data_IF_390533172548
#
_entry.id   IF_390533172548
#
_cell.length_a   1.000
_cell.length_b   1.000
_cell.length_c   1.000
_cell.angle_alpha   90.00
_cell.angle_beta   90.00
_cell.angle_gamma   90.00
#
_symmetry.space_group_name_H-M   'P 1'
#
loop_
_entity.id
_entity.type
_entity.pdbx_description
1 polymer ?
#
# COMPACT_ATOMS: atom_id res chain seq x y z
N UNK A 1 -5.77 -14.61 -11.52
CA UNK A 1 -6.46 -14.33 -10.21
C UNK A 1 -6.59 -12.99 -9.85
N UNK A 2 -7.86 -13.24 -9.73
CA UNK A 2 -8.68 -11.54 -9.24
C UNK A 2 -8.30 -11.17 -8.38
N UNK A 3 -7.76 -9.73 -8.76
CA UNK A 3 -7.52 -9.29 -6.93
C UNK A 3 -8.85 -8.91 -6.18
N UNK A 4 -9.17 -9.81 -4.78
CA UNK A 4 -9.81 -8.97 -3.88
C UNK A 4 -9.75 -8.51 -2.54
N UNK A 5 -10.56 -7.44 -2.28
CA UNK A 5 -10.59 -6.84 -0.98
C UNK A 5 -9.73 -7.75 0.29
N UNK A 6 -8.79 -8.15 0.55
CA UNK A 6 -8.08 -9.47 1.80
C UNK A 6 -8.13 -8.38 2.69
N UNK A 7 -8.07 -7.26 3.08
CA UNK A 7 -7.35 -7.07 4.09
C UNK A 7 -9.27 -6.11 4.55
N UNK A 8 -8.90 -6.48 6.13
CA UNK A 8 -10.25 -6.32 6.83
C UNK A 8 -9.38 -5.20 7.84
N UNK A 9 -10.13 -3.96 8.07
CA UNK A 9 -9.89 -2.95 9.02
C UNK A 9 -10.99 -3.02 10.40
N UNK A 10 -10.72 -3.11 11.55
CA UNK A 10 -11.71 -3.14 12.85
C UNK A 10 -11.19 -1.99 13.50
N UNK A 11 -12.30 -1.17 14.00
CA UNK A 11 -11.71 -0.45 14.51
C UNK A 11 -12.34 0.16 16.01
N UNK A 12 -12.16 0.13 17.07
CA UNK A 12 -11.79 0.73 18.03
C UNK A 12 -11.96 2.20 18.38
N UNK A 13 -13.04 3.01 19.23
CA UNK A 13 -12.71 4.40 19.13
C UNK A 13 -12.32 4.96 20.70
N UNK A 14 -12.56 4.16 21.95
CA UNK A 14 -11.93 4.18 23.01
C UNK A 14 -11.38 3.38 23.91
N UNK A 15 -10.16 3.16 23.87
CA UNK A 15 -9.26 4.22 23.41
C UNK A 15 -9.30 3.86 21.71
N UNK A 16 -8.56 5.02 21.01
CA UNK A 16 -8.77 4.81 19.61
C UNK A 16 -7.66 3.77 18.98
N UNK A 17 -8.32 3.11 18.63
CA UNK A 17 -6.88 1.99 17.81
C UNK A 17 -7.54 1.14 16.66
N UNK A 18 -6.65 0.44 15.77
CA UNK A 18 -6.79 -0.29 14.70
C UNK A 18 -6.65 -1.32 14.82
N UNK A 19 -7.36 -2.13 14.17
CA UNK A 19 -6.56 -3.77 13.60
C UNK A 19 -6.62 -4.13 12.42
N UNK A 20 -5.66 -4.48 12.09
CA UNK A 20 -5.55 -4.65 10.54
C UNK A 20 -5.30 -6.47 10.11
N UNK A 21 -6.37 -6.85 9.81
CA UNK A 21 -6.15 -8.14 9.64
C UNK A 21 -5.98 -8.58 7.58
N UNK A 22 -5.25 -9.76 7.33
CA UNK A 22 -5.49 -9.75 5.90
C UNK A 22 -6.21 -11.14 5.53
N UNK A 23 -6.63 -11.81 4.91
CA UNK A 23 -7.02 -13.14 4.34
C UNK A 23 -5.70 -14.07 3.96
N UNK A 24 -4.84 -13.45 3.52
CA UNK A 24 -3.87 -14.06 2.74
C UNK A 24 -2.39 -13.88 3.83
N UNK A 25 -2.63 -13.75 4.56
CA UNK A 25 -1.34 -13.43 6.13
C UNK A 25 -2.09 -14.12 7.47
N UNK A 26 -1.91 -15.48 6.96
CA UNK A 26 -2.48 -16.21 8.27
C UNK A 26 -1.32 -16.36 9.25
N UNK A 27 -2.29 -15.93 10.40
CA UNK A 27 -1.28 -16.13 11.74
C UNK A 27 -0.60 -14.73 12.64
N UNK A 28 -1.15 -13.97 11.79
CA UNK A 28 -0.62 -12.47 12.03
C UNK A 28 -1.67 -11.08 11.80
N UNK A 29 -1.99 -11.04 13.03
CA UNK A 29 -2.95 -9.42 13.21
C UNK A 29 -2.15 -8.34 13.38
N UNK A 30 -1.91 -7.13 12.98
CA UNK A 30 -1.53 -5.61 13.02
C UNK A 30 -2.72 -5.12 14.12
N UNK A 31 -1.77 -4.49 15.44
CA UNK A 31 -2.82 -3.42 16.42
C UNK A 31 -1.93 -2.61 16.36
N UNK A 32 -2.61 -1.72 15.77
CA UNK A 32 -2.31 -0.12 15.71
C UNK A 32 -3.15 0.85 17.07
N UNK A 33 -2.48 1.04 18.40
CA UNK A 33 -2.67 1.77 19.38
C UNK A 33 -1.53 2.28 19.61
N UNK A 34 -1.57 3.48 20.51
CA UNK A 34 -1.30 4.72 21.09
C UNK A 34 0.07 5.34 20.47
N UNK A 35 0.15 5.55 19.03
CA UNK A 35 1.11 5.49 18.20
C UNK A 35 1.99 4.71 17.68
N UNK A 36 2.05 2.96 18.52
CA UNK A 36 2.51 1.97 18.08
C UNK A 36 2.19 1.25 17.53
N UNK A 37 2.71 -0.01 16.93
CA UNK A 37 2.50 -1.14 16.33
C UNK A 37 2.72 -2.48 16.97
N UNK A 38 2.23 -3.34 17.71
CA UNK A 38 2.14 -4.26 17.77
C UNK A 38 1.70 -5.61 16.92
N UNK A 39 2.04 -6.91 16.74
CA UNK A 39 1.74 -8.28 15.81
C UNK A 39 1.48 -9.02 17.15
N UNK A 40 0.32 -9.44 16.92
CA UNK A 40 -0.66 -10.42 17.64
C UNK A 40 -0.86 -11.80 17.06
N UNK A 41 -0.65 -12.49 17.70
CA UNK A 41 -1.25 -13.72 17.81
C UNK A 41 -2.69 -14.16 17.10
N UNK A 42 -3.61 -15.08 16.92
CA UNK A 42 -4.60 -15.41 16.29
C UNK A 42 -5.12 -15.17 17.69
N UNK A 43 -4.50 -15.99 19.05
CA UNK A 43 -5.36 -16.23 20.08
C UNK A 43 -5.63 -15.04 20.82
N UNK A 44 -4.54 -14.36 20.88
CA UNK A 44 -4.38 -12.69 21.36
C UNK A 44 -5.35 -11.81 20.59
N UNK A 45 -5.46 -11.73 19.26
CA UNK A 45 -6.68 -11.23 18.40
C UNK A 45 -7.61 -11.60 18.41
N UNK A 46 -8.13 -12.71 18.83
CA UNK A 46 -9.79 -13.00 19.20
C UNK A 46 -10.13 -12.74 20.18
N UNK A 47 -8.89 -12.71 21.17
CA UNK A 47 -9.47 -11.80 22.69
C UNK A 47 -9.68 -10.30 22.80
N UNK A 48 -9.20 -9.47 21.97
CA UNK A 48 -9.61 -7.85 21.32
C UNK A 48 -10.55 -7.77 20.54
N UNK A 49 -10.68 -8.45 19.77
CA UNK A 49 -11.56 -8.67 18.58
C UNK A 49 -12.90 -8.07 18.89
N UNK A 50 -13.40 -8.75 19.95
CA UNK A 50 -15.11 -8.31 20.72
C UNK A 50 -15.04 -6.60 21.10
N UNK A 51 -14.02 -5.97 21.21
CA UNK A 51 -14.29 -4.48 21.36
C UNK A 51 -13.72 -3.58 20.11
N UNK A 52 -13.96 -4.28 18.93
CA UNK A 52 -13.75 -3.30 17.42
C UNK A 52 -14.95 -3.42 16.23
N UNK A 53 -15.38 -2.29 16.06
CA UNK A 53 -15.91 -2.56 15.30
C UNK A 53 -15.65 -2.83 13.73
N UNK A 54 -16.51 -3.38 12.91
CA UNK A 54 -16.07 -3.34 11.90
C UNK A 54 -16.02 -2.00 10.73
N UNK A 55 -14.66 -1.73 10.48
CA UNK A 55 -14.14 -0.11 9.98
C UNK A 55 -14.33 -0.16 8.27
N UNK A 56 -13.81 -1.09 7.12
CA UNK A 56 -13.51 -1.17 6.55
C UNK A 56 -12.99 -2.19 5.71
N UNK A 57 -13.41 -2.27 4.49
CA UNK A 57 -12.47 -3.54 3.47
C UNK A 57 -11.20 -3.05 2.85
N UNK A 58 -10.62 -3.35 2.20
CA UNK A 58 -9.30 -2.90 1.37
C UNK A 58 -8.63 -4.01 0.39
N UNK A 59 -8.22 -3.26 -0.60
CA UNK A 59 -7.29 -4.36 -1.61
C UNK A 59 -5.73 -4.61 -0.98
N UNK A 60 -4.82 -3.56 -0.51
CA UNK A 60 -3.52 -3.99 0.09
C UNK A 60 -3.46 -2.31 0.83
N UNK A 61 -2.22 -2.62 1.73
CA UNK A 61 -1.74 -1.66 2.77
C UNK A 61 -0.86 -0.73 2.12
N UNK A 62 -0.54 0.54 1.91
CA UNK A 62 0.62 1.14 1.62
C UNK A 62 1.51 1.62 2.70
N UNK A 63 1.10 1.45 3.72
CA UNK A 63 2.06 2.30 4.84
C UNK A 63 0.94 2.87 5.88
N UNK A 64 2.20 3.30 6.91
CA UNK A 64 1.54 4.55 7.59
C UNK A 64 2.39 6.02 6.96
N UNK A 65 1.29 6.94 7.27
CA UNK A 65 1.40 8.24 6.96
C UNK A 65 1.73 8.98 8.11
N UNK A 66 3.00 9.33 8.32
CA UNK A 66 3.17 10.08 9.80
C UNK A 66 2.93 11.51 9.12
N UNK A 67 2.13 12.28 10.34
CA UNK A 67 2.15 14.29 9.67
C UNK A 67 2.38 14.91 11.21
N UNK A 68 3.19 15.86 10.97
CA UNK A 68 3.23 16.61 11.93
C UNK A 68 2.77 18.03 11.95
N UNK A 69 1.77 18.43 12.65
CA UNK A 69 1.94 19.88 12.83
C UNK A 69 1.75 20.47 14.12
N UNK A 70 2.36 21.54 14.13
CA UNK A 70 3.02 22.25 15.13
C UNK A 70 3.38 21.12 15.52
N UNK A 71 3.39 21.03 17.15
CA UNK A 71 3.55 19.82 18.21
C UNK A 71 3.58 18.25 18.09
N UNK A 72 2.51 18.37 17.31
CA UNK A 72 1.59 16.67 17.60
C UNK A 72 2.29 16.48 15.97
N UNK A 73 2.22 14.89 15.95
CA UNK A 73 2.69 14.04 15.16
C UNK A 73 1.15 13.12 15.08
N UNK A 74 0.53 13.16 13.86
CA UNK A 74 -0.81 12.30 13.36
C UNK A 74 -0.24 11.46 12.58
N UNK A 75 -1.06 10.11 12.73
CA UNK A 75 -0.91 8.81 12.06
C UNK A 75 -2.06 8.31 11.91
N UNK A 76 -1.66 7.87 10.14
CA UNK A 76 -2.82 7.45 9.60
C UNK A 76 -2.20 6.02 8.71
N UNK A 77 -2.67 4.61 9.03
CA UNK A 77 -2.94 3.72 8.11
C UNK A 77 -3.42 3.49 7.15
N UNK A 78 -2.72 3.74 5.66
CA UNK A 78 -3.19 3.92 4.39
C UNK A 78 -3.58 3.28 3.57
N UNK A 79 -4.88 2.93 3.00
CA UNK A 79 -5.32 1.77 2.10
C UNK A 79 -5.67 2.33 1.00
N UNK A 80 -5.78 1.12 0.22
CA UNK A 80 -6.23 1.12 -0.91
C UNK A 80 -7.33 0.65 -1.12
N UNK A 81 -8.93 1.08 -0.89
CA UNK A 81 -9.94 0.94 -1.16
C UNK A 81 -10.68 0.33 -2.23
N UNK A 82 -10.44 1.15 -3.34
CA UNK A 82 -10.64 0.80 -4.85
C UNK A 82 -9.29 1.46 -6.13
N UNK A 83 -9.26 0.20 -6.77
CA UNK A 83 -8.00 0.15 -8.29
C UNK A 83 -8.53 -0.80 -9.32
N UNK A 84 -8.16 -0.15 -10.24
CA UNK A 84 -8.51 -0.67 -11.27
C UNK A 84 -7.00 -1.42 -11.77
N UNK A 85 -7.53 -2.81 -12.93
CA UNK A 85 -6.60 -3.27 -13.53
C UNK A 85 -6.16 -2.68 -14.93
N UNK A 86 -5.18 -2.78 -14.90
CA UNK A 86 -4.51 -1.59 -16.12
C UNK A 86 -3.89 -3.28 -17.36
N UNK A 87 -3.61 -3.94 -16.71
CA UNK A 87 -3.05 -5.65 -17.37
C UNK A 87 -2.17 -6.37 -17.11
N UNK A 88 -1.90 -6.99 -17.84
CA UNK A 88 -0.62 -8.39 -17.20
C UNK A 88 0.53 -8.39 -17.96
N UNK A 89 1.66 -8.19 -17.01
CA UNK A 89 3.04 -8.49 -17.63
C UNK A 89 3.19 -10.07 -17.24
N UNK A 90 3.60 -11.09 -17.99
CA UNK A 90 3.97 -12.36 -17.52
C UNK A 90 3.10 -12.86 -16.37
N UNK A 91 3.66 -12.87 -15.16
CA UNK A 91 2.60 -13.26 -14.32
C UNK A 91 2.00 -12.67 -13.40
N UNK A 92 2.45 -11.14 -13.17
CA UNK A 92 2.44 -9.99 -12.64
C UNK A 92 0.92 -8.91 -13.24
N UNK A 93 -0.44 -9.20 -12.24
CA UNK A 93 -0.98 -7.80 -13.11
C UNK A 93 -0.59 -6.74 -11.96
N UNK A 94 -0.86 -5.53 -12.94
CA UNK A 94 -0.57 -4.18 -12.31
C UNK A 94 -1.78 -3.27 -12.00
N UNK A 95 -2.16 -2.74 -11.08
CA UNK A 95 -3.51 -1.90 -10.99
C UNK A 95 -2.90 -0.89 -10.73
N UNK A 96 -3.70 0.12 -11.60
CA UNK A 96 -3.67 1.33 -10.50
C UNK A 96 -4.85 2.12 -9.47
N UNK A 97 -4.31 2.38 -8.99
CA UNK A 97 -5.22 3.43 -7.42
C UNK A 97 -6.19 4.19 -7.99
N UNK A 98 -7.52 3.55 -7.48
CA UNK A 98 -8.76 4.78 -8.00
C UNK A 98 -9.21 5.56 -6.34
N UNK A 99 -8.60 4.82 -5.52
CA UNK A 99 -9.31 5.14 -4.26
C UNK A 99 -8.70 4.94 -3.15
N UNK A 100 -7.98 5.68 -1.72
CA UNK A 100 -7.73 5.55 -1.07
C UNK A 100 -8.38 6.00 -0.13
N UNK A 101 -8.35 5.56 1.38
CA UNK A 101 -8.94 5.50 2.64
C UNK A 101 -7.86 5.57 3.64
N UNK A 102 -7.62 6.33 4.57
CA UNK A 102 -6.84 6.97 5.61
C UNK A 102 -7.96 6.46 7.00
N UNK A 103 -6.95 5.55 7.82
CA UNK A 103 -7.48 5.40 9.03
C UNK A 103 -6.68 5.85 10.35
N UNK A 104 -7.08 6.75 11.09
CA UNK A 104 -6.91 7.11 11.92
C UNK A 104 -6.57 6.27 13.11
N UNK A 105 -5.45 6.02 13.85
CA UNK A 105 -4.53 5.19 15.25
C UNK A 105 -4.01 6.00 16.20
N UNK A 106 -4.58 7.04 16.10
CA UNK A 106 -4.09 8.41 17.09
C UNK A 106 -5.19 8.73 17.80
N UNK A 107 -5.13 9.13 19.21
CA UNK A 107 -6.05 10.17 19.79
C UNK A 107 -6.63 10.93 18.98
N UNK A 108 -5.80 11.89 18.39
CA UNK A 108 -6.00 13.07 17.92
C UNK A 108 -6.12 12.51 16.53
N UNK A 109 -7.24 13.30 15.47
CA UNK A 109 -6.79 12.70 13.96
C UNK A 109 -7.45 14.40 13.11
N UNK A 110 -6.73 14.87 12.84
CA UNK A 110 -7.42 15.78 11.52
C UNK A 110 -7.36 15.15 9.99
N UNK A 111 -8.61 15.03 10.04
CA UNK A 111 -9.19 13.90 8.12
C UNK A 111 -9.13 15.12 6.98
N UNK A 112 -8.73 16.34 7.72
CA UNK A 112 -8.90 17.38 6.27
C UNK A 112 -7.51 17.59 5.85
N UNK A 113 -6.47 17.56 6.43
CA UNK A 113 -4.87 17.52 6.75
C UNK A 113 -4.89 16.47 5.50
N UNK A 114 -5.53 15.08 5.41
CA UNK A 114 -4.89 13.61 4.63
C UNK A 114 -6.02 14.04 3.38
N UNK A 115 -6.77 14.62 3.11
CA UNK A 115 -7.97 14.69 1.95
C UNK A 115 -6.87 15.05 0.56
N UNK A 116 -6.25 16.18 0.39
CA UNK A 116 -5.17 16.24 -0.47
C UNK A 116 -4.34 15.00 -1.00
N UNK A 117 -3.50 14.35 -0.06
CA UNK A 117 -2.59 13.16 -0.23
C UNK A 117 -3.48 12.14 -0.73
N UNK A 118 -4.77 11.65 0.13
CA UNK A 118 -5.78 10.93 -0.80
C UNK A 118 -6.03 11.42 -2.22
N UNK A 119 -6.34 12.82 -2.54
CA UNK A 119 -6.51 12.74 -3.89
C UNK A 119 -5.52 12.62 -4.84
N UNK A 120 -4.49 12.92 -4.27
CA UNK A 120 -3.11 12.90 -4.87
C UNK A 120 -3.06 11.46 -5.76
N UNK A 121 -3.08 10.70 -4.19
CA UNK A 121 -2.22 9.10 -4.35
C UNK A 121 -3.57 8.25 -5.17
N UNK A 122 -5.23 8.98 -5.62
CA UNK A 122 -6.13 8.89 -6.20
C UNK A 122 -6.27 9.23 -7.83
N UNK A 123 -5.07 10.18 -7.75
CA UNK A 123 -5.16 11.25 -9.61
C UNK A 123 -5.12 10.12 -10.49
N UNK A 124 -4.79 8.77 -10.49
CA UNK A 124 -4.74 7.89 -11.74
C UNK A 124 -3.61 7.82 -12.29
N UNK A 125 -2.13 8.11 -11.64
CA UNK A 125 -0.85 8.39 -11.57
C UNK A 125 -0.09 6.71 -10.93
N UNK A 126 -0.93 6.65 -9.82
CA UNK A 126 -0.10 5.58 -9.00
C UNK A 126 -0.80 3.73 -9.16
N UNK A 127 0.61 3.30 -9.22
CA UNK A 127 0.38 1.81 -9.67
C UNK A 127 0.87 1.13 -9.12
N UNK A 128 0.48 -0.08 -8.84
CA UNK A 128 0.94 -1.50 -8.15
C UNK A 128 0.77 -2.92 -8.44
N UNK A 129 1.36 -3.46 -8.01
CA UNK A 129 1.58 -5.04 -8.89
C UNK A 129 0.90 -6.08 -7.97
N UNK A 130 0.64 -7.65 -8.05
CA UNK A 130 0.09 -8.02 -7.42
C UNK A 130 0.01 -9.66 -7.99
N UNK A 131 1.17 -10.51 -7.69
CA UNK A 131 1.77 -9.75 -6.31
C UNK A 131 2.78 -9.36 -6.55
N UNK A 132 3.01 -8.45 -5.12
CA UNK A 132 4.22 -7.40 -4.91
C UNK A 132 5.43 -7.89 -4.86
N UNK A 133 5.88 -9.22 -4.41
CA UNK A 133 6.92 -9.74 -3.98
C UNK A 133 6.93 -10.93 -4.62
N UNK A 134 8.35 -11.21 -4.90
CA UNK A 134 8.37 -13.11 -5.10
C UNK A 134 7.79 -13.13 -7.31
N UNK A 135 7.62 -12.49 -7.21
CA UNK A 135 7.30 -12.16 -9.03
C UNK A 135 8.75 -11.86 -10.01
N UNK A 136 9.29 -12.45 -10.76
CA UNK A 136 9.83 -12.26 -11.73
C UNK A 136 9.83 -10.98 -12.13
N UNK A 137 8.53 -10.25 -12.52
CA UNK A 137 8.51 -8.79 -13.29
C UNK A 137 8.50 -7.76 -11.85
N UNK A 138 9.32 -6.68 -11.92
CA UNK A 138 8.76 -5.58 -10.52
C UNK A 138 8.93 -4.42 -11.38
N UNK A 139 7.78 -3.92 -11.12
CA UNK A 139 7.53 -2.57 -11.52
C UNK A 139 8.52 -1.93 -11.26
N UNK A 140 9.06 -1.23 -9.93
CA UNK A 140 9.94 -0.74 -10.18
C UNK A 140 11.85 -0.70 -10.12
N UNK A 141 11.89 -2.09 -10.97
CA UNK A 141 12.94 -2.41 -11.93
C UNK A 141 13.29 -2.10 -12.99
N UNK A 142 13.93 -1.09 -13.34
CA UNK A 142 14.71 -1.35 -14.94
C UNK A 142 15.44 -2.54 -15.49
N UNK A 143 14.57 -3.26 -16.73
CA UNK A 143 15.02 -4.21 -16.92
C UNK A 143 16.50 -4.27 -16.98
N UNK A 144 17.41 -3.23 -17.84
CA UNK A 144 18.50 -2.69 -17.71
C UNK A 144 19.46 -3.10 -16.31
N UNK A 145 18.75 -3.01 -15.38
CA UNK A 145 19.33 -2.72 -14.26
C UNK A 145 18.66 -3.90 -12.95
N UNK A 146 18.45 -5.10 -13.56
CA UNK A 146 18.25 -6.19 -12.40
C UNK A 146 19.18 -6.18 -11.84
N UNK A 147 18.24 -6.34 -10.67
CA UNK A 147 19.70 -7.11 -8.99
C UNK A 147 19.59 -5.87 -8.25
N UNK A 148 19.33 -4.65 -8.47
CA UNK A 148 19.56 -3.41 -7.86
C UNK A 148 18.03 -2.62 -7.21
N UNK A 149 18.01 -2.56 -5.87
CA UNK A 149 16.51 -2.19 -5.53
C UNK A 149 16.40 -0.54 -6.05
N UNK A 150 15.44 -0.30 -6.92
CA UNK A 150 16.05 1.30 -7.71
C UNK A 150 15.14 1.90 -6.11
N UNK A 151 15.60 2.33 -5.28
CA UNK A 151 14.57 3.36 -3.95
C UNK A 151 14.07 4.29 -4.83
N UNK A 152 14.89 5.20 -5.74
CA UNK A 152 14.86 6.48 -6.82
C UNK A 152 12.87 5.90 -7.52
N UNK A 153 12.62 4.72 -7.64
CA UNK A 153 11.22 4.81 -8.32
C UNK A 153 9.95 4.22 -6.99
N UNK A 154 10.33 4.05 -5.82
CA UNK A 154 9.46 3.24 -4.54
C UNK A 154 8.71 4.71 -4.10
N UNK A 155 7.82 5.01 -4.79
CA UNK A 155 6.86 6.24 -4.17
C UNK A 155 6.89 6.23 -2.46
N UNK A 156 6.23 5.19 -2.20
CA UNK A 156 5.27 4.93 -0.79
C UNK A 156 6.54 4.34 0.20
N UNK A 157 8.01 4.19 -0.12
CA UNK A 157 9.23 4.23 0.47
C UNK A 157 8.96 4.83 1.98
N UNK A 158 8.67 6.39 2.44
CA UNK A 158 8.68 6.62 3.39
C UNK A 158 7.26 5.95 4.61
N UNK A 159 6.10 5.67 3.99
CA UNK A 159 5.14 5.29 4.70
C UNK A 159 5.43 3.69 5.12
N UNK A 160 6.45 3.26 4.80
CA UNK A 160 7.05 1.79 5.37
C UNK A 160 8.09 1.81 6.56
N UNK A 161 8.94 2.92 6.73
CA UNK A 161 9.85 3.51 7.73
C UNK A 161 8.80 2.99 8.59
N UNK A 162 7.93 3.69 9.04
CA UNK A 162 6.94 3.60 10.82
C UNK A 162 7.21 1.94 11.02
N UNK A 163 6.22 1.19 10.06
CA UNK A 163 6.19 -0.28 10.21
C UNK A 163 7.42 -0.67 10.76
N UNK A 164 8.51 -0.40 9.94
CA UNK A 164 9.58 -1.52 9.71
C UNK A 164 9.98 -0.84 11.14
N UNK A 165 9.79 0.18 11.98
CA UNK A 165 10.70 0.20 13.15
C UNK A 165 10.12 -0.33 14.12
N UNK A 166 8.83 -0.81 14.06
CA UNK A 166 8.10 -2.36 14.99
C UNK A 166 8.29 -3.42 14.36
N UNK A 167 9.05 -3.63 13.47
CA UNK A 167 9.99 -5.06 13.28
C UNK A 167 8.87 -6.01 12.38
N UNK A 168 7.40 -5.26 11.93
CA UNK A 168 6.45 -5.74 10.94
C UNK A 168 7.68 -5.93 9.74
N UNK A 169 6.99 -7.10 9.48
CA UNK A 169 7.54 -7.64 7.54
C UNK A 169 6.56 -6.88 6.84
N UNK A 170 7.01 -5.86 6.47
CA UNK A 170 6.37 -4.95 5.19
C UNK A 170 6.18 -5.72 4.10
N UNK A 171 7.04 -6.95 3.88
CA UNK A 171 6.78 -7.62 2.31
C UNK A 171 5.09 -8.52 2.57
N UNK A 172 5.02 -8.82 3.65
CA UNK A 172 4.07 -9.08 3.82
C UNK A 172 2.96 -8.41 3.79
N UNK A 173 2.92 -7.21 4.63
CA UNK A 173 1.54 -6.48 4.60
C UNK A 173 1.88 -5.16 3.71
N UNK A 174 2.23 -4.89 3.45
CA UNK A 174 2.55 -4.04 2.28
C UNK A 174 2.95 -3.68 0.63
N UNK A 175 2.46 -3.13 0.28
CA UNK A 175 2.21 -3.20 -1.93
C UNK A 175 3.69 -2.32 -2.02
N UNK A 176 4.21 -2.32 -2.51
CA UNK A 176 5.15 -1.20 -3.55
C UNK A 176 4.31 -0.52 -4.82
N UNK A 177 4.71 1.28 -4.49
CA UNK A 177 3.67 1.62 -5.25
C UNK A 177 4.80 2.89 -6.35
N UNK A 178 4.86 3.03 -7.61
CA UNK A 178 4.85 3.70 -8.44
C UNK A 178 4.10 4.63 -9.25
N UNK A 179 4.78 5.35 -9.05
CA UNK A 179 3.87 7.18 -9.95
C UNK A 179 4.33 7.52 -10.97
N UNK A 180 3.67 7.57 -12.33
CA UNK A 180 4.01 7.76 -13.74
C UNK A 180 2.94 7.31 -14.78
N UNK A 181 3.14 6.72 -15.55
CA UNK A 181 2.00 6.14 -16.38
C UNK A 181 2.54 4.43 -16.93
N UNK A 182 1.62 3.71 -17.09
CA UNK A 182 1.71 1.85 -17.39
C UNK A 182 0.61 1.96 -18.60
N UNK A 183 0.72 1.70 -19.61
CA UNK A 183 0.13 1.10 -21.11
C UNK A 183 0.36 -0.21 -21.13
N UNK A 184 -0.42 -0.68 -21.17
CA UNK A 184 0.00 -2.52 -21.67
C UNK A 184 -1.23 -3.08 -22.54
N UNK A 185 -1.14 -2.74 -24.08
CA UNK A 185 -1.96 -3.68 -25.07
C UNK A 185 -1.20 -4.59 -26.40
N UNK A 186 -2.17 -5.26 -26.10
CA UNK A 186 -2.18 -6.67 -26.99
C UNK A 186 -1.95 -5.97 -28.46
N UNK A 187 -0.65 -6.75 -29.12
CA UNK A 187 -0.65 -6.56 -30.58
C UNK A 187 -0.94 -8.16 -31.34
N UNK A 188 -1.11 -7.84 -32.89
CA UNK A 188 -1.30 -8.82 -33.34
C UNK A 188 -0.62 -8.76 -34.17
N UNK A 189 0.58 -9.63 -34.57
CA UNK A 189 1.33 -9.57 -35.91
C UNK A 189 1.40 -10.86 -37.12
N UNK A 190 0.19 -11.20 -37.98
CA UNK A 190 -0.57 -12.45 -38.07
C UNK A 190 -1.48 -13.46 -36.80
N UNK A 191 -0.80 -14.63 -37.36
CA UNK A 191 -0.99 -15.35 -36.15
C UNK A 191 -0.73 -15.21 -34.50
N UNK A 192 0.62 -14.66 -34.71
CA UNK A 192 1.86 -13.97 -33.46
C UNK A 192 0.93 -12.81 -32.38
N UNK A 193 0.46 -13.17 -31.37
CA UNK A 193 -0.02 -12.65 -30.51
C UNK A 193 1.04 -12.13 -29.55
N UNK A 194 1.62 -10.52 -29.14
CA UNK A 194 2.55 -10.26 -28.27
C UNK A 194 1.86 -9.09 -27.64
N UNK A 195 2.60 -8.66 -26.12
CA UNK A 195 2.21 -7.69 -25.50
C UNK A 195 3.01 -6.41 -25.67
N UNK A 196 2.40 -5.07 -26.50
CA UNK A 196 3.65 -3.91 -25.88
C UNK A 196 3.05 -3.18 -24.54
N UNK A 197 3.87 -3.07 -23.87
CA UNK A 197 4.50 -2.59 -22.72
C UNK A 197 4.75 -1.16 -22.72
N UNK A 198 4.64 -0.34 -21.95
CA UNK A 198 5.43 0.97 -21.76
C UNK A 198 5.00 1.29 -20.60
N UNK A 199 6.12 1.64 -19.45
CA UNK A 199 6.56 1.72 -18.47
C UNK A 199 7.02 3.29 -18.49
N UNK A 200 6.62 4.32 -17.82
CA UNK A 200 7.18 5.80 -17.31
C UNK A 200 6.98 5.96 -15.82
N UNK A 201 7.87 6.38 -15.20
CA UNK A 201 7.95 6.21 -14.03
C UNK A 201 8.45 7.40 -13.36
N UNK A 202 8.47 8.22 -12.80
CA UNK A 202 9.00 9.38 -12.44
C UNK A 202 9.58 8.77 -10.76
N UNK A 203 10.57 9.99 -10.90
CA UNK A 203 11.38 9.58 -9.49
C UNK A 203 11.01 10.17 -8.49
N UNK A 204 10.80 9.88 -7.08
CA UNK A 204 11.41 10.37 -5.68
C UNK A 204 12.18 10.73 -5.38
N UNK A 205 13.12 11.03 -6.05
CA UNK A 205 14.11 11.64 -5.67
C UNK A 205 14.22 12.95 -6.06
N UNK A 206 14.14 13.97 -5.27
CA UNK A 206 14.47 15.29 -5.98
C UNK A 206 15.61 15.46 -6.45
N UNK A 207 15.71 15.98 -7.83
CA UNK A 207 16.68 16.73 -8.13
C UNK A 207 16.66 17.66 -7.66
N UNK A 208 17.41 18.00 -6.34
CA UNK A 208 17.76 19.72 -5.47
C UNK A 208 19.04 19.80 -5.01
N UNK A 209 19.55 21.01 -5.33
CA UNK A 209 20.89 21.83 -4.72
C UNK A 209 20.51 21.97 -3.14
N UNK A 210 20.00 21.44 -2.33
CA UNK A 210 19.23 21.77 -1.18
C UNK A 210 18.62 20.68 -0.07
#
# INVERSE_FOLDING_TARGET
MVLKKSFRVLRRYKPRSVLLESKEIEGETLLFESNTIATLTPAEAEMVRRDYGEALAAYCCLGVLQVAQGDAVYHYLVLVTDCQSVGKVRDVEVFRITQTTFAPFSSRANLELVQEVGKLLASGQFFFTWPSYGAQFDLLSCSQKQGKEQRQFFWNRALYSYMRRFGVDCRKWLVRVMCGSVEIQTVYAGEKQAKACLFSRLSCERAGTR
#
